data_IF_457580186769
#
_entry.id   IF_457580186769
#
_cell.length_a   1.000
_cell.length_b   1.000
_cell.length_c   1.000
_cell.angle_alpha   90.00
_cell.angle_beta   90.00
_cell.angle_gamma   90.00
#
_symmetry.space_group_name_H-M   'P 1'
#
loop_
_entity.id
_entity.type
_entity.pdbx_description
1 polymer ?
#
# COMPACT_ATOMS: atom_id res chain seq x y z
N UNK A 1 30.21 10.28 -18.01
CA UNK A 1 29.50 9.12 -18.44
C UNK A 1 29.40 8.57 -17.72
N UNK A 2 27.77 9.08 -16.74
CA UNK A 2 27.27 8.99 -15.50
C UNK A 2 26.41 7.70 -15.38
N UNK A 3 27.05 6.62 -14.61
CA UNK A 3 26.77 5.47 -14.04
C UNK A 3 25.76 4.95 -13.46
N UNK A 4 25.00 5.73 -13.02
CA UNK A 4 24.61 5.72 -11.55
C UNK A 4 23.17 6.11 -11.30
N UNK A 5 22.19 6.14 -12.60
CA UNK A 5 20.96 6.04 -12.34
C UNK A 5 20.25 5.11 -12.26
N UNK A 6 20.59 4.26 -12.96
CA UNK A 6 20.21 2.73 -13.07
C UNK A 6 19.79 1.69 -11.87
N UNK A 7 20.19 2.57 -10.62
CA UNK A 7 20.16 1.12 -9.46
C UNK A 7 19.21 1.63 -8.82
N UNK A 8 18.92 3.06 -8.91
CA UNK A 8 17.60 3.42 -8.00
C UNK A 8 16.33 2.83 -8.46
N UNK A 9 16.09 3.40 -10.26
CA UNK A 9 15.17 2.84 -11.02
C UNK A 9 14.58 1.72 -10.96
N UNK A 10 15.68 0.75 -10.48
CA UNK A 10 15.40 -0.96 -10.31
C UNK A 10 14.51 -0.92 -8.95
N UNK A 11 15.16 -1.25 -8.06
CA UNK A 11 14.59 -0.80 -6.64
C UNK A 11 13.26 -0.59 -6.61
N UNK A 12 12.66 0.69 -7.32
CA UNK A 12 11.81 1.29 -7.28
C UNK A 12 10.68 0.36 -7.99
N UNK A 13 10.75 -0.26 -9.00
CA UNK A 13 9.96 -0.62 -9.71
C UNK A 13 9.69 -2.20 -9.28
N UNK A 14 10.95 -3.11 -8.69
CA UNK A 14 10.55 -3.96 -7.63
C UNK A 14 9.94 -3.68 -6.25
N UNK A 15 10.32 -2.30 -5.99
CA UNK A 15 9.35 -2.12 -4.83
C UNK A 15 7.72 -1.89 -5.30
N UNK A 16 7.03 -1.71 -6.05
CA UNK A 16 5.98 -1.69 -6.80
C UNK A 16 5.57 -2.81 -6.71
N UNK A 17 5.89 -3.73 -7.61
CA UNK A 17 5.72 -5.30 -7.62
C UNK A 17 5.12 -5.80 -6.38
N UNK A 18 6.33 -6.04 -5.76
CA UNK A 18 6.05 -5.91 -4.51
C UNK A 18 5.23 -5.89 -3.45
N UNK A 19 4.50 -4.70 -4.09
CA UNK A 19 3.55 -4.07 -3.42
C UNK A 19 2.32 -4.62 -3.67
N UNK A 20 2.32 -4.79 -4.60
CA UNK A 20 0.95 -5.48 -6.01
C UNK A 20 0.28 -6.38 -5.25
N UNK A 21 1.88 -7.87 -5.52
CA UNK A 21 2.20 -9.29 -4.72
C UNK A 21 1.44 -9.10 -3.35
N UNK A 22 2.39 -8.27 -2.88
CA UNK A 22 1.55 -8.16 -1.04
C UNK A 22 0.22 -7.45 -0.99
N UNK A 23 -0.51 -6.91 -1.80
CA UNK A 23 -2.07 -6.52 -1.59
C UNK A 23 -2.66 -7.99 -1.93
N UNK A 24 -2.11 -8.45 -3.40
CA UNK A 24 -3.29 -9.48 -3.72
C UNK A 24 -2.94 -10.49 -2.77
N UNK A 25 -1.93 -11.06 -2.07
CA UNK A 25 -2.11 -12.22 -0.72
C UNK A 25 -2.47 -11.75 0.20
N UNK A 26 -2.32 -10.01 0.74
CA UNK A 26 -3.70 -9.95 1.64
C UNK A 26 -5.31 -9.87 1.48
N UNK A 27 -5.64 -10.06 -0.12
CA UNK A 27 -6.91 -9.94 -0.07
C UNK A 27 -7.22 -11.48 -0.07
N UNK A 28 -6.86 -12.39 -0.26
CA UNK A 28 -6.78 -13.68 -0.38
C UNK A 28 -6.47 -14.54 1.12
N UNK A 29 -5.71 -14.01 1.91
CA UNK A 29 -5.49 -14.12 3.37
C UNK A 29 -6.92 -14.16 4.15
N UNK A 30 -7.35 -14.73 5.25
CA UNK A 30 -7.97 -15.02 5.87
C UNK A 30 -8.72 -13.58 7.04
N UNK A 31 -9.87 -13.41 6.78
CA UNK A 31 -9.72 -12.15 7.54
C UNK A 31 -9.29 -11.51 9.21
N UNK A 32 -8.83 -13.18 9.71
CA UNK A 32 -8.06 -13.05 11.01
C UNK A 32 -6.97 -12.17 10.66
N UNK A 33 -6.24 -12.06 9.47
CA UNK A 33 -5.60 -10.94 9.16
C UNK A 33 -5.41 -9.17 8.61
N UNK A 34 -7.04 -9.26 8.70
CA UNK A 34 -7.64 -8.12 8.41
C UNK A 34 -6.91 -7.05 9.17
N UNK A 35 -5.96 -5.95 8.99
CA UNK A 35 -6.06 -4.67 10.01
C UNK A 35 -7.08 -4.07 10.44
N UNK A 36 -7.11 -3.46 11.37
CA UNK A 36 -8.41 -2.37 11.90
C UNK A 36 -7.92 -0.99 11.40
N UNK A 37 -8.96 -0.84 10.30
CA UNK A 37 -8.32 0.70 9.81
C UNK A 37 -9.37 1.77 10.24
N UNK A 38 -10.16 1.16 11.44
CA UNK A 38 -10.43 2.60 11.74
C UNK A 38 -9.63 2.84 13.53
N UNK A 39 -8.84 2.26 13.78
CA UNK A 39 -7.40 2.07 14.71
C UNK A 39 -6.35 2.35 13.79
N UNK A 40 -5.48 3.16 14.34
CA UNK A 40 -4.31 3.58 14.01
C UNK A 40 -3.16 2.22 13.91
N UNK A 41 -2.32 2.68 12.97
CA UNK A 41 -1.79 1.58 12.41
C UNK A 41 -1.08 0.64 13.66
N UNK A 42 -0.60 1.34 14.95
CA UNK A 42 0.00 1.61 15.69
C UNK A 42 -0.38 1.13 17.08
N UNK A 43 -1.78 0.81 16.87
CA UNK A 43 -3.02 0.22 17.72
C UNK A 43 -2.54 -1.20 18.32
N UNK A 44 -2.99 -1.80 19.64
CA UNK A 44 -2.25 -3.28 20.46
C UNK A 44 -2.58 -3.89 19.79
N UNK A 45 -4.21 -4.07 18.99
CA UNK A 45 -4.99 -5.26 17.87
C UNK A 45 -4.22 -4.76 16.73
N UNK A 46 -3.86 -4.01 15.72
CA UNK A 46 -2.90 -4.18 14.86
C UNK A 46 -1.26 -4.63 14.57
N UNK A 47 -0.77 -4.26 16.22
CA UNK A 47 0.39 -4.63 16.47
C UNK A 47 0.42 -6.60 16.12
N UNK A 48 -0.70 -6.93 17.31
CA UNK A 48 -0.41 -8.02 17.39
C UNK A 48 -1.01 -8.76 15.74
N UNK A 49 -1.91 -8.23 15.34
CA UNK A 49 -2.29 -8.97 14.03
C UNK A 49 -0.86 -8.51 12.61
N UNK A 50 0.15 -7.56 13.21
CA UNK A 50 1.23 -7.64 12.44
C UNK A 50 2.37 -8.60 12.44
N UNK A 51 2.61 -8.68 13.95
CA UNK A 51 3.23 -9.81 14.36
C UNK A 51 2.99 -10.94 13.88
N UNK A 52 1.50 -11.87 13.73
CA UNK A 52 1.49 -12.75 13.02
C UNK A 52 1.39 -12.75 11.24
N UNK A 53 0.92 -11.51 10.85
CA UNK A 53 0.46 -11.27 9.51
C UNK A 53 2.07 -11.22 8.87
N UNK A 54 3.16 -10.26 9.40
CA UNK A 54 4.69 -10.52 8.60
C UNK A 54 5.19 -11.25 8.42
N UNK A 55 5.48 -12.48 9.59
CA UNK A 55 6.16 -13.77 8.82
C UNK A 55 5.25 -14.45 7.80
N UNK A 56 3.92 -14.82 7.60
CA UNK A 56 3.36 -15.43 6.20
C UNK A 56 3.58 -14.76 5.24
N UNK A 57 3.25 -13.20 4.84
CA UNK A 57 3.85 -12.19 3.99
C UNK A 57 5.56 -12.84 3.80
N UNK A 58 6.30 -12.69 4.09
CA UNK A 58 7.72 -13.37 4.33
C UNK A 58 7.93 -14.12 3.23
N UNK A 59 7.10 -15.04 3.87
CA UNK A 59 7.14 -16.91 3.60
C UNK A 59 6.20 -16.66 2.20
N UNK A 60 5.59 -16.00 1.93
CA UNK A 60 4.69 -16.11 0.64
C UNK A 60 5.44 -15.21 -0.74
N UNK A 61 6.03 -14.34 0.10
CA UNK A 61 6.82 -13.31 -1.16
C UNK A 61 8.15 -14.03 -1.30
N UNK A 62 8.93 -14.62 -0.14
CA UNK A 62 10.17 -15.37 -0.62
C UNK A 62 10.79 -15.93 -1.75
N UNK A 63 9.78 -16.35 -3.00
CA UNK A 63 9.88 -17.14 -4.09
C UNK A 63 10.46 -16.08 -4.77
N UNK A 64 9.86 -14.89 -4.71
CA UNK A 64 9.53 -13.99 -5.68
C UNK A 64 10.29 -12.48 -5.47
N UNK A 65 10.35 -12.50 -4.36
CA UNK A 65 11.24 -11.32 -3.68
C UNK A 65 11.91 -11.81 -2.45
N UNK A 66 12.84 -10.91 -1.74
CA UNK A 66 13.90 -11.20 -0.61
C UNK A 66 13.36 -9.84 0.28
N UNK A 67 11.94 -9.54 0.89
CA UNK A 67 11.89 -8.27 1.22
C UNK A 67 12.36 -8.62 2.66
N UNK A 68 12.72 -7.68 3.36
CA UNK A 68 13.70 -7.43 5.12
C UNK A 68 11.88 -6.99 5.46
N UNK A 69 11.85 -7.43 6.73
CA UNK A 69 11.01 -6.94 7.54
C UNK A 69 10.62 -5.35 7.83
N UNK A 70 11.41 -4.61 7.91
CA UNK A 70 11.31 -3.31 7.82
C UNK A 70 10.75 -2.70 6.47
N UNK A 71 11.03 -3.04 5.45
CA UNK A 71 10.38 -2.79 4.08
C UNK A 71 8.65 -3.62 4.02
N UNK A 72 8.43 -4.63 4.71
CA UNK A 72 7.23 -5.07 4.29
C UNK A 72 6.32 -4.07 5.72
N UNK A 73 6.88 -3.47 6.63
CA UNK A 73 6.39 -2.71 7.83
C UNK A 73 6.02 -1.37 6.86
N UNK A 74 6.83 -1.03 6.48
CA UNK A 74 6.52 0.13 5.65
C UNK A 74 5.41 -0.10 4.58
N UNK A 75 5.54 -1.27 3.46
CA UNK A 75 4.81 -0.76 2.96
C UNK A 75 3.04 -1.48 3.36
N UNK A 76 3.07 -1.84 5.02
CA UNK A 76 1.86 -2.23 5.21
C UNK A 76 1.26 -0.79 5.87
N UNK A 77 2.18 -0.15 6.21
CA UNK A 77 1.95 1.02 6.76
C UNK A 77 1.17 2.29 5.52
N UNK A 78 1.76 2.22 4.34
CA UNK A 78 1.40 2.95 3.43
C UNK A 78 -0.11 1.89 3.26
N UNK A 79 -0.45 0.63 2.78
CA UNK A 79 -1.07 0.52 2.35
C UNK A 79 -2.41 1.13 3.36
N UNK A 80 -2.32 0.65 4.56
CA UNK A 80 -3.23 1.53 6.06
C UNK A 80 -3.39 2.55 5.57
N UNK A 81 -2.73 3.43 5.57
CA UNK A 81 -2.85 5.19 5.16
C UNK A 81 -3.82 5.21 3.72
N UNK A 82 -3.58 4.75 2.87
CA UNK A 82 -3.89 4.69 1.98
C UNK A 82 -5.81 4.51 1.35
N UNK A 83 -5.32 2.89 2.38
CA UNK A 83 -7.20 2.41 2.83
C UNK A 83 -7.93 3.36 3.83
N UNK A 84 -7.17 4.02 5.12
CA UNK A 84 -8.06 4.74 6.07
C UNK A 84 -8.46 5.83 5.13
N UNK A 85 -7.70 6.67 4.40
CA UNK A 85 -8.12 7.78 3.37
C UNK A 85 -8.98 7.30 2.47
N UNK A 86 -9.39 6.39 1.83
CA UNK A 86 -10.11 5.95 1.30
C UNK A 86 -11.33 5.77 1.95
N UNK A 87 -11.28 5.11 2.80
CA UNK A 87 -12.41 5.27 4.17
C UNK A 87 -13.04 6.13 4.32
N UNK A 88 -12.36 7.09 4.69
CA UNK A 88 -12.64 8.89 5.06
C UNK A 88 -13.08 9.79 4.53
N UNK A 89 -12.87 9.60 2.98
CA UNK A 89 -13.68 9.89 1.82
C UNK A 89 -15.21 9.48 1.65
N UNK A 90 -15.22 8.18 1.59
CA UNK A 90 -16.46 7.16 1.91
C UNK A 90 -17.93 7.32 3.28
N UNK A 91 -16.73 7.32 4.16
CA UNK A 91 -17.56 8.39 5.44
C UNK A 91 -17.93 9.65 5.52
N UNK A 92 -17.56 9.96 4.88
CA UNK A 92 -18.11 11.47 4.59
C UNK A 92 -18.76 12.06 3.50
N UNK A 93 -18.77 10.76 3.01
CA UNK A 93 -19.99 11.53 1.71
C UNK A 93 -19.70 12.07 0.39
N UNK A 94 -18.34 12.41 0.65
CA UNK A 94 -17.41 12.77 -0.94
C UNK A 94 -17.24 11.77 -1.94
N UNK A 95 -17.81 11.07 -2.72
CA UNK A 95 -18.17 10.86 -3.90
C UNK A 95 -18.61 11.64 -4.59
N UNK A 96 -18.26 13.10 -3.88
CA UNK A 96 -18.51 14.23 -5.23
C UNK A 96 -17.57 14.08 -7.08
N UNK A 97 -18.28 13.71 -7.81
CA UNK A 97 -17.87 13.36 -8.89
C UNK A 97 -17.30 14.27 -9.81
N UNK A 98 -16.69 14.97 -9.00
CA UNK A 98 -15.96 16.35 -9.71
C UNK A 98 -14.50 16.20 -9.30
N UNK A 99 -13.45 15.86 -9.67
CA UNK A 99 -12.11 16.00 -10.00
C UNK A 99 -12.15 14.97 -11.47
N UNK A 100 -12.74 15.22 -12.12
CA UNK A 100 -12.53 15.28 -13.63
C UNK A 100 -11.87 16.51 -13.93
N UNK A 101 -10.49 16.54 -13.94
CA UNK A 101 -10.06 17.08 -14.90
C UNK A 101 -10.48 18.10 -15.72
N UNK A 102 -10.50 19.40 -15.13
CA UNK A 102 -11.01 20.65 -15.71
C UNK A 102 -10.12 20.99 -16.08
N UNK A 103 -8.90 20.33 -17.20
CA UNK A 103 -7.82 21.16 -18.17
C UNK A 103 -8.51 20.75 -19.41
N UNK A 104 -9.71 21.56 -19.81
CA UNK A 104 -10.03 21.80 -21.45
C UNK A 104 -10.15 23.24 -21.35
N UNK A 105 -8.82 23.90 -21.95
CA UNK A 105 -8.71 25.09 -22.67
C UNK A 105 -9.79 25.66 -22.36
N UNK A 106 -10.09 27.34 -22.29
CA UNK A 106 -10.31 28.44 -22.53
C UNK A 106 -9.79 28.57 -23.77
N UNK A 107 -10.44 28.46 -25.00
CA UNK A 107 -9.78 29.03 -26.35
C UNK A 107 -11.59 30.26 -26.37
N UNK A 108 -11.10 31.80 -26.06
CA UNK A 108 -12.04 32.43 -26.35
C UNK A 108 -12.44 32.81 -27.23
N UNK A 109 -13.31 33.52 -27.30
CA UNK A 109 -14.19 34.15 -28.90
C UNK A 109 -13.29 34.52 -29.79
#
# INVERSE_FOLDING_TARGET
MDKKDEKDDKDEKDDKDARMEMKTILKTMPAKFDLDYDQTFMSKTNVDIRKQLIPELMKSLKPNFNPTYDKLTKWLMSLHKSRRSVNNYKKKGRLDSDNRYLHTVTRCP
#
